data_IF_603647613827
#
_entry.id   IF_603647613827
#
_cell.length_a   1.000
_cell.length_b   1.000
_cell.length_c   1.000
_cell.angle_alpha   90.00
_cell.angle_beta   90.00
_cell.angle_gamma   90.00
#
_symmetry.space_group_name_H-M   'P 1'
#
loop_
_entity.id
_entity.type
_entity.pdbx_description
1 polymer ?
#
# COMPACT_ATOMS: atom_id res chain seq x y z
N UNK A 1 2.47 5.88 32.71
CA UNK A 1 3.27 6.23 31.41
C UNK A 1 3.98 4.73 31.49
N UNK A 2 3.72 4.10 29.90
CA UNK A 2 4.84 2.63 30.31
C UNK A 2 6.18 2.88 30.29
N UNK A 3 7.11 2.37 30.07
CA UNK A 3 8.75 3.04 30.36
C UNK A 3 8.60 1.90 29.00
N UNK A 4 9.47 2.84 28.40
CA UNK A 4 10.17 2.81 26.85
C UNK A 4 10.90 1.58 26.40
N UNK A 5 11.06 0.43 26.26
CA UNK A 5 12.22 -0.02 25.69
C UNK A 5 13.36 0.30 25.71
N UNK A 6 14.48 -0.09 25.54
CA UNK A 6 16.13 0.62 26.08
C UNK A 6 16.60 0.83 24.00
N UNK A 7 15.92 -0.09 23.48
CA UNK A 7 15.91 0.05 21.72
C UNK A 7 15.61 0.82 21.47
N UNK A 8 14.12 1.60 21.92
CA UNK A 8 13.24 2.28 21.43
C UNK A 8 13.68 3.72 22.25
N UNK A 9 14.44 3.48 22.84
CA UNK A 9 14.60 4.98 23.70
C UNK A 9 16.21 5.38 23.10
N UNK A 10 16.78 5.01 22.66
CA UNK A 10 18.27 4.87 21.87
C UNK A 10 17.75 5.17 20.46
N UNK A 11 17.08 4.58 19.65
CA UNK A 11 16.74 5.10 18.47
C UNK A 11 16.16 6.36 18.39
N UNK A 12 15.37 6.65 19.59
CA UNK A 12 14.28 7.70 19.46
C UNK A 12 15.27 9.19 20.00
N UNK A 13 16.95 8.98 20.75
CA UNK A 13 17.30 9.86 20.96
C UNK A 13 18.27 10.45 19.34
N UNK A 14 18.57 9.39 18.25
CA UNK A 14 18.96 9.73 17.07
C UNK A 14 18.22 10.62 16.38
N UNK A 15 17.09 10.70 16.74
CA UNK A 15 15.71 11.32 16.40
C UNK A 15 15.46 12.73 16.78
N UNK A 16 16.25 13.12 18.05
CA UNK A 16 15.73 13.97 18.59
C UNK A 16 16.34 15.78 17.87
N UNK A 17 15.78 16.56 18.02
CA UNK A 17 15.87 17.73 16.85
C UNK A 17 16.03 18.03 15.59
N UNK A 18 15.48 16.57 15.00
CA UNK A 18 15.68 16.35 13.68
C UNK A 18 13.69 16.22 12.75
N UNK A 19 13.42 17.34 13.13
CA UNK A 19 11.84 17.36 12.36
C UNK A 19 11.92 17.91 11.14
N UNK A 20 11.28 17.57 9.88
CA UNK A 20 11.08 18.47 8.75
C UNK A 20 12.47 18.40 8.11
N UNK A 21 13.07 16.53 8.14
CA UNK A 21 13.79 16.38 7.17
C UNK A 21 13.85 16.12 5.61
N UNK A 22 14.57 16.30 4.69
CA UNK A 22 14.50 15.59 3.73
C UNK A 22 14.23 14.29 3.54
N UNK A 23 13.81 13.53 2.13
CA UNK A 23 13.43 12.33 2.23
C UNK A 23 14.63 11.64 2.04
N UNK A 24 16.05 11.90 1.81
CA UNK A 24 17.09 11.17 2.26
C UNK A 24 17.86 11.14 2.96
N UNK A 25 17.94 11.93 3.98
CA UNK A 25 18.18 12.42 5.49
C UNK A 25 17.26 11.05 6.00
N UNK A 26 15.70 10.94 5.76
CA UNK A 26 14.90 10.69 6.84
C UNK A 26 14.92 8.89 6.07
N UNK A 27 15.48 8.63 5.06
CA UNK A 27 15.50 7.00 4.76
C UNK A 27 17.12 6.47 5.35
N UNK A 28 17.95 7.45 5.76
CA UNK A 28 19.41 7.32 5.86
C UNK A 28 19.27 7.15 7.81
N UNK A 29 18.30 7.96 8.38
CA UNK A 29 17.94 7.75 9.72
C UNK A 29 17.12 6.73 9.79
N UNK A 30 16.43 6.12 9.27
CA UNK A 30 15.67 5.21 9.45
C UNK A 30 16.47 3.76 9.05
N UNK A 31 17.21 3.84 8.50
CA UNK A 31 17.76 2.77 7.51
C UNK A 31 19.21 2.49 9.42
N UNK A 32 19.51 3.22 9.41
CA UNK A 32 20.89 3.50 10.51
C UNK A 32 20.09 2.90 12.03
N UNK A 33 18.47 3.47 12.00
CA UNK A 33 18.17 3.35 13.51
C UNK A 33 17.16 1.71 13.51
N UNK A 34 17.12 1.03 12.07
CA UNK A 34 16.61 -0.35 11.83
C UNK A 34 17.45 -1.53 12.24
N UNK A 35 17.04 -2.54 12.98
CA UNK A 35 18.12 -3.03 14.44
C UNK A 35 17.16 -4.67 14.55
N UNK A 36 15.74 -4.94 13.86
CA UNK A 36 15.74 -6.19 13.84
C UNK A 36 15.62 -7.21 13.41
N UNK A 37 15.87 -8.53 13.62
CA UNK A 37 16.48 -9.57 12.90
C UNK A 37 15.85 -10.08 11.63
N UNK A 38 15.16 -9.24 11.21
CA UNK A 38 14.19 -9.20 9.75
C UNK A 38 14.61 -8.02 8.61
N UNK A 39 14.34 -8.41 7.61
CA UNK A 39 14.14 -6.95 6.60
C UNK A 39 12.87 -6.27 6.72
N UNK A 40 13.14 -4.92 7.69
CA UNK A 40 11.61 -4.56 7.91
C UNK A 40 11.53 -3.36 6.34
N UNK A 41 10.04 -3.39 6.79
CA UNK A 41 9.30 -2.50 6.03
C UNK A 41 9.57 -0.91 6.05
N UNK A 42 10.00 -0.29 5.06
CA UNK A 42 9.72 1.11 5.29
C UNK A 42 8.56 1.46 4.80
N UNK A 43 7.60 2.28 5.72
CA UNK A 43 6.36 2.61 5.99
C UNK A 43 6.02 4.20 5.62
N UNK A 44 5.30 4.74 4.95
CA UNK A 44 4.69 5.93 4.83
C UNK A 44 3.58 6.07 5.27
N UNK A 45 3.28 7.25 6.34
CA UNK A 45 2.27 7.57 6.85
C UNK A 45 1.66 9.33 6.45
N UNK A 46 0.81 9.28 5.54
CA UNK A 46 0.31 10.85 5.24
C UNK A 46 -0.68 11.33 5.52
N UNK A 47 -1.04 12.09 6.23
CA UNK A 47 -1.86 13.20 6.74
C UNK A 47 -2.47 14.26 6.13
N UNK A 48 -3.76 13.78 5.45
CA UNK A 48 -4.55 14.47 4.47
C UNK A 48 -5.98 15.65 4.98
N UNK A 49 -5.47 16.68 4.46
CA UNK A 49 -7.06 17.39 4.73
C UNK A 49 -8.37 17.50 4.60
N UNK A 50 -8.57 16.05 4.23
CA UNK A 50 -9.82 15.62 3.96
C UNK A 50 -11.12 14.98 4.67
N UNK A 51 -12.36 14.88 4.99
CA UNK A 51 -13.19 13.58 5.69
C UNK A 51 -13.77 12.90 4.83
N UNK A 52 -12.83 11.91 5.05
CA UNK A 52 -13.44 10.53 4.64
C UNK A 52 -14.90 9.92 4.96
N UNK A 53 -15.49 10.78 6.04
CA UNK A 53 -16.74 10.02 6.08
C UNK A 53 -17.85 10.65 4.81
N UNK A 54 -17.08 11.69 4.15
CA UNK A 54 -17.96 12.46 2.85
C UNK A 54 -17.40 11.54 1.63
N UNK A 55 -18.44 10.89 0.83
CA UNK A 55 -18.34 10.06 -0.27
C UNK A 55 -17.83 10.43 -1.26
N UNK A 56 -17.36 12.21 -1.28
CA UNK A 56 -16.70 13.08 -2.41
C UNK A 56 -14.92 13.51 -1.70
N UNK A 57 -14.58 13.36 -0.16
CA UNK A 57 -13.81 13.12 0.19
C UNK A 57 -13.23 12.07 0.56
N UNK A 58 -13.42 11.09 0.07
CA UNK A 58 -12.86 9.39 0.20
C UNK A 58 -11.65 9.42 -0.91
N UNK A 59 -10.10 9.74 -0.56
CA UNK A 59 -9.68 9.27 -1.15
C UNK A 59 -8.79 7.76 -1.18
N UNK A 60 -8.54 7.43 -2.52
CA UNK A 60 -8.50 5.79 -2.90
C UNK A 60 -8.02 6.05 -4.11
N UNK A 61 -6.91 4.87 -4.05
CA UNK A 61 -6.02 5.04 -5.60
C UNK A 61 -5.02 3.33 -5.65
N UNK A 62 -3.99 3.31 -6.85
CA UNK A 62 -3.43 2.52 -6.78
C UNK A 62 -2.30 3.06 -6.89
N UNK A 63 -0.88 3.01 -6.80
CA UNK A 63 0.68 3.17 -7.50
C UNK A 63 1.10 2.26 -7.77
N UNK A 64 1.87 2.11 -8.98
CA UNK A 64 2.76 1.29 -9.26
C UNK A 64 4.27 2.06 -8.75
N UNK A 65 4.96 1.08 -7.40
CA UNK A 65 6.28 1.77 -7.35
C UNK A 65 7.33 1.69 -8.12
N UNK A 66 8.16 2.35 -8.96
CA UNK A 66 9.20 2.31 -9.84
C UNK A 66 10.20 0.83 -9.53
N UNK A 67 10.54 0.62 -8.28
CA UNK A 67 11.40 -0.25 -7.36
C UNK A 67 10.94 -1.42 -6.85
N UNK A 68 9.78 -1.50 -7.29
CA UNK A 68 8.97 -2.35 -6.62
C UNK A 68 8.68 -2.48 -4.81
N UNK A 69 8.23 -3.07 -4.14
CA UNK A 69 7.60 -3.14 -3.08
C UNK A 69 8.64 -4.20 -2.61
N UNK A 70 9.60 -5.36 -2.98
CA UNK A 70 10.19 -5.83 -1.75
C UNK A 70 9.80 -7.44 -1.25
N UNK A 71 8.64 -7.25 -1.54
CA UNK A 71 7.19 -8.31 -1.25
C UNK A 71 6.78 -8.94 -2.68
N UNK A 72 6.79 -10.24 -2.39
CA UNK A 72 6.45 -11.46 -3.18
C UNK A 72 4.94 -11.65 -2.65
N UNK A 73 3.85 -10.99 -4.10
CA UNK A 73 2.41 -11.23 -3.72
C UNK A 73 2.38 -12.07 -4.72
N UNK A 74 1.12 -12.79 -3.51
CA UNK A 74 0.45 -14.32 -4.05
C UNK A 74 -1.00 -13.50 -4.87
N UNK A 75 -1.04 -14.15 -6.12
CA UNK A 75 -2.66 -13.10 -6.50
C UNK A 75 -3.23 -14.29 -6.79
N UNK A 76 -4.84 -14.04 -6.72
CA UNK A 76 -5.48 -15.15 -6.72
C UNK A 76 -6.65 -14.03 -7.60
N UNK A 77 -6.98 -14.95 -8.77
CA UNK A 77 -8.16 -14.56 -10.14
C UNK A 77 -9.15 -15.36 -10.18
N UNK A 78 -10.27 -14.69 -9.88
CA UNK A 78 -11.16 -15.36 -10.59
C UNK A 78 -11.70 -14.64 -11.84
N UNK A 79 -11.58 -16.15 -12.86
CA UNK A 79 -12.03 -15.84 -13.89
C UNK A 79 -12.41 -16.96 -14.35
N UNK A 80 -13.18 -17.40 -15.62
CA UNK A 80 -13.55 -18.35 -16.06
C UNK A 80 -13.37 -18.64 -17.71
N UNK A 81 -13.20 -19.76 -18.27
CA UNK A 81 -12.77 -20.49 -19.66
C UNK A 81 -11.15 -19.95 -19.90
N UNK A 82 -11.26 -19.04 -21.10
CA UNK A 82 -10.41 -18.14 -22.06
C UNK A 82 -9.59 -17.51 -20.67
N UNK A 83 -10.42 -16.70 -19.92
CA UNK A 83 -9.82 -15.88 -19.29
C UNK A 83 -9.06 -16.39 -17.74
N UNK A 84 -9.18 -17.88 -17.34
CA UNK A 84 -8.85 -18.50 -16.63
C UNK A 84 -7.51 -18.68 -17.35
N UNK A 85 -7.13 -19.34 -18.19
CA UNK A 85 -5.85 -19.84 -18.98
C UNK A 85 -5.48 -18.50 -19.41
N UNK A 86 -5.54 -17.32 -19.51
CA UNK A 86 -4.64 -16.00 -19.65
C UNK A 86 -4.18 -15.42 -18.55
N UNK A 87 -4.83 -15.80 -17.04
CA UNK A 87 -4.34 -15.43 -15.93
C UNK A 87 -3.46 -16.51 -15.21
N UNK A 88 -3.56 -17.70 -15.89
CA UNK A 88 -2.25 -18.90 -15.38
C UNK A 88 -0.90 -18.67 -16.23
N UNK A 89 -1.65 -17.83 -17.31
CA UNK A 89 -0.09 -17.63 -18.38
C UNK A 89 0.34 -16.21 -17.91
N UNK A 90 -0.06 -15.37 -16.97
CA UNK A 90 0.25 -14.18 -16.56
C UNK A 90 1.11 -14.13 -15.48
N UNK A 91 1.01 -15.72 -15.28
CA UNK A 91 1.63 -15.84 -13.67
C UNK A 91 0.85 -15.98 -12.44
N UNK A 92 -0.60 -15.77 -12.58
CA UNK A 92 -1.62 -16.11 -11.27
C UNK A 92 -1.13 -17.36 -10.43
N UNK A 93 -1.30 -17.26 -8.70
CA UNK A 93 -0.78 -18.17 -8.15
C UNK A 93 -2.26 -19.17 -7.91
N UNK A 94 -3.21 -18.49 -7.69
CA UNK A 94 -4.53 -19.34 -7.78
C UNK A 94 -5.50 -18.53 -8.82
N UNK A 95 -6.00 -19.60 -9.75
CA UNK A 95 -7.04 -19.26 -10.71
C UNK A 95 -8.20 -19.84 -10.16
N UNK A 96 -9.46 -19.74 -10.28
CA UNK A 96 -11.02 -20.12 -9.94
C UNK A 96 -11.54 -19.40 -9.91
N UNK A 97 -12.94 -20.33 -9.75
CA UNK A 97 -14.45 -19.51 -10.59
C UNK A 97 -15.30 -19.85 -8.40
N UNK A 98 -16.18 -20.94 -8.75
CA UNK A 98 -16.56 -21.75 -7.38
C UNK A 98 -16.19 -22.66 -6.63
N UNK A 99 -15.23 -22.96 -7.24
CA UNK A 99 -13.99 -23.95 -6.35
C UNK A 99 -12.71 -22.97 -5.14
N UNK A 100 -13.13 -21.63 -5.88
CA UNK A 100 -12.08 -20.85 -5.13
C UNK A 100 -13.10 -20.27 -3.95
N UNK A 101 -14.12 -19.69 -4.46
CA UNK A 101 -15.08 -19.51 -3.55
C UNK A 101 -15.24 -20.65 -2.37
N UNK A 102 -15.46 -21.43 -2.64
CA UNK A 102 -15.65 -22.28 -1.29
C UNK A 102 -14.72 -22.69 -0.96
N UNK A 103 -13.54 -22.09 -1.12
CA UNK A 103 -12.26 -22.65 -0.73
C UNK A 103 -11.86 -21.05 0.57
N UNK A 104 -12.35 -19.95 -0.04
CA UNK A 104 -12.40 -18.71 0.76
C UNK A 104 -13.37 -18.71 1.99
N UNK A 105 -14.67 -19.63 1.38
CA UNK A 105 -15.52 -19.31 2.50
C UNK A 105 -15.16 -20.53 3.82
N UNK A 106 -14.64 -21.80 3.47
CA UNK A 106 -14.06 -22.41 3.92
C UNK A 106 -12.70 -22.13 5.34
N UNK A 107 -12.53 -20.29 5.10
CA UNK A 107 -11.31 -19.73 5.31
C UNK A 107 -9.95 -19.57 5.29
N UNK A 108 -9.90 -20.48 4.49
CA UNK A 108 -8.53 -20.61 3.48
C UNK A 108 -8.27 -19.66 2.61
N UNK A 109 -7.74 -18.54 3.01
CA UNK A 109 -7.24 -17.42 2.27
C UNK A 109 -5.40 -17.39 2.00
N UNK A 110 -5.17 -17.64 1.14
CA UNK A 110 -3.76 -18.15 1.08
C UNK A 110 -2.87 -17.09 -0.42
N UNK A 111 -3.59 -15.56 -0.48
CA UNK A 111 -3.58 -14.81 -1.21
C UNK A 111 -3.62 -13.36 -0.62
N UNK A 112 -3.17 -12.22 -1.19
CA UNK A 112 -2.62 -11.07 -0.77
C UNK A 112 -3.11 -10.27 -1.84
N UNK A 113 -3.46 -10.65 -2.73
CA UNK A 113 -4.39 -9.72 -4.00
C UNK A 113 -5.29 -10.72 -4.53
N UNK A 114 -6.21 -10.11 -4.79
CA UNK A 114 -7.57 -10.73 -5.50
C UNK A 114 -8.19 -9.83 -6.60
N UNK A 115 -8.00 -10.41 -7.86
CA UNK A 115 -8.15 -10.19 -9.02
C UNK A 115 -9.94 -10.65 -9.58
N UNK A 116 -10.73 -9.52 -10.15
CA UNK A 116 -11.88 -10.67 -10.39
C UNK A 116 -12.27 -10.15 -11.94
N UNK A 117 -12.65 -11.06 -13.03
CA UNK A 117 -13.48 -10.42 -14.07
C UNK A 117 -15.06 -9.85 -13.86
N UNK A 118 -15.32 -9.20 -14.72
CA UNK A 118 -16.69 -7.95 -14.07
C UNK A 118 -17.71 -9.65 -14.36
N UNK A 119 -17.74 -10.93 -15.00
CA UNK A 119 -18.78 -11.53 -14.75
C UNK A 119 -18.80 -12.79 -13.93
N UNK A 120 -17.51 -12.61 -13.03
CA UNK A 120 -17.14 -12.94 -11.43
C UNK A 120 -18.11 -12.22 -10.78
N UNK A 121 -17.81 -11.05 -10.25
CA UNK A 121 -18.30 -10.16 -9.59
C UNK A 121 -19.48 -10.51 -8.65
N UNK A 122 -20.82 -11.37 -9.58
CA UNK A 122 -21.80 -11.84 -8.90
C UNK A 122 -21.29 -12.87 -6.83
N UNK A 123 -20.43 -13.76 -7.45
CA UNK A 123 -19.98 -14.81 -7.24
C UNK A 123 -19.08 -14.41 -5.92
N UNK A 124 -18.43 -13.32 -6.05
CA UNK A 124 -17.21 -12.76 -5.18
C UNK A 124 -18.39 -11.64 -4.52
N UNK A 125 -19.61 -11.32 -4.95
CA UNK A 125 -19.92 -10.10 -3.79
C UNK A 125 -20.64 -10.99 -2.92
N UNK A 126 -20.96 -12.45 -3.15
CA UNK A 126 -21.11 -13.40 -2.00
C UNK A 126 -19.94 -13.24 -0.65
N UNK A 127 -18.32 -13.51 -0.91
CA UNK A 127 -17.57 -13.11 -0.05
C UNK A 127 -17.04 -11.81 0.15
N UNK A 128 -17.97 -10.72 0.47
CA UNK A 128 -17.67 -9.03 0.74
C UNK A 128 -17.84 -9.30 2.24
N UNK A 129 -18.50 -10.59 3.18
CA UNK A 129 -17.84 -10.44 4.84
C UNK A 129 -16.57 -10.81 4.78
N UNK A 130 -16.40 -11.87 4.09
CA UNK A 130 -14.98 -12.12 4.66
C UNK A 130 -14.14 -11.35 3.78
N UNK A 131 -13.60 -11.20 2.86
CA UNK A 131 -12.63 -10.19 1.78
C UNK A 131 -12.80 -8.61 2.34
N UNK A 132 -14.10 -8.52 2.70
CA UNK A 132 -14.06 -6.99 2.84
C UNK A 132 -13.20 -6.33 3.92
N UNK A 133 -13.50 -7.06 5.04
CA UNK A 133 -12.49 -6.52 6.51
C UNK A 133 -10.83 -6.57 5.94
N UNK A 134 -10.34 -7.27 5.17
CA UNK A 134 -9.07 -7.82 5.12
C UNK A 134 -8.66 -6.82 3.54
N UNK A 135 -9.29 -6.11 3.34
CA UNK A 135 -9.04 -5.46 2.04
C UNK A 135 -8.77 -6.07 0.20
N UNK A 136 -8.92 -7.17 0.76
CA UNK A 136 -9.07 -8.02 -0.73
C UNK A 136 -10.04 -7.99 -1.60
N UNK A 137 -10.92 -7.39 -1.08
CA UNK A 137 -12.16 -7.13 -2.35
C UNK A 137 -12.04 -6.60 -3.56
N UNK A 138 -11.96 -6.96 -4.31
CA UNK A 138 -11.87 -6.67 -5.95
C UNK A 138 -12.76 -5.31 -5.84
N UNK A 139 -11.99 -4.08 -6.82
CA UNK A 139 -12.95 -2.88 -6.74
C UNK A 139 -12.38 -2.41 -8.09
N UNK A 140 -13.18 -2.16 -9.00
CA UNK A 140 -13.39 -1.15 -10.20
C UNK A 140 -12.54 -0.24 -10.12
N UNK A 141 -12.48 0.47 -9.28
CA UNK A 141 -12.03 2.36 -8.82
C UNK A 141 -10.07 2.23 -8.87
N UNK A 142 -10.19 0.35 -8.51
CA UNK A 142 -8.56 -0.26 -8.03
C UNK A 142 -8.44 -0.63 -9.23
N UNK A 143 -8.69 -1.15 -10.33
CA UNK A 143 -8.64 -1.71 -11.68
C UNK A 143 -8.36 -2.90 -11.30
N UNK A 144 -8.47 -3.72 -10.13
CA UNK A 144 -8.61 -5.26 -9.96
C UNK A 144 -10.33 -6.01 -10.01
N UNK A 145 -10.86 -5.60 -10.78
CA UNK A 145 -12.22 -5.73 -11.88
C UNK A 145 -11.75 -5.03 -13.29
N UNK A 146 -10.95 -5.73 -14.00
CA UNK A 146 -11.03 -6.20 -15.04
C UNK A 146 -11.49 -7.13 -16.68
N UNK A 147 -11.72 -6.65 -17.24
CA UNK A 147 -11.58 -7.85 -18.68
C UNK A 147 -10.15 -7.73 -19.09
N UNK A 148 -8.82 -7.12 -18.72
CA UNK A 148 -7.36 -7.53 -19.46
C UNK A 148 -6.95 -8.00 -17.83
N UNK A 149 -6.98 -9.08 -17.79
CA UNK A 149 -6.32 -10.17 -16.46
C UNK A 149 -5.00 -10.00 -16.73
N UNK A 150 -4.33 -9.77 -17.85
CA UNK A 150 -2.89 -10.20 -18.05
C UNK A 150 -2.15 -8.97 -17.70
N UNK A 151 -2.84 -7.73 -17.68
CA UNK A 151 -1.89 -6.23 -17.46
C UNK A 151 -2.04 -6.29 -15.62
N UNK A 152 -3.34 -6.72 -15.21
CA UNK A 152 -3.55 -6.30 -13.79
C UNK A 152 -2.95 -7.52 -12.75
N UNK A 153 -2.55 -8.82 -13.30
CA UNK A 153 -1.66 -9.94 -12.49
C UNK A 153 0.22 -9.01 -12.49
N UNK A 154 0.38 -8.93 -14.17
CA UNK A 154 1.64 -7.90 -14.09
C UNK A 154 1.89 -6.74 -13.03
N UNK A 155 0.63 -6.16 -13.32
CA UNK A 155 0.76 -4.73 -12.24
C UNK A 155 0.99 -5.07 -11.16
N UNK A 156 -0.11 -6.19 -10.58
CA UNK A 156 0.09 -6.63 -9.09
C UNK A 156 1.15 -7.13 -8.43
N UNK A 157 1.92 -7.82 -9.73
CA UNK A 157 3.15 -8.49 -9.21
C UNK A 157 4.23 -7.44 -9.34
N UNK A 158 4.27 -6.49 -10.27
CA UNK A 158 4.80 -5.25 -10.58
C UNK A 158 5.33 -4.35 -9.14
N UNK A 159 5.11 -4.47 -8.14
CA UNK A 159 5.22 -3.88 -7.20
C UNK A 159 3.81 -2.50 -6.92
N UNK A 160 2.84 -2.87 -7.38
CA UNK A 160 1.76 -2.06 -7.51
C UNK A 160 0.82 -2.30 -5.89
N UNK A 161 1.43 -0.98 -4.94
CA UNK A 161 0.36 -0.65 -3.78
C UNK A 161 -0.41 -0.15 -3.83
N UNK A 162 -1.81 -0.36 -3.19
CA UNK A 162 -3.05 0.18 -3.03
C UNK A 162 -3.12 1.23 -2.07
N UNK A 163 -3.47 2.48 -1.87
CA UNK A 163 -3.93 3.11 -0.99
C UNK A 163 -5.69 3.70 -0.76
N UNK A 164 -5.76 3.88 0.71
CA UNK A 164 -6.84 4.71 1.16
C UNK A 164 -6.87 5.11 2.14
N UNK A 165 -7.75 6.64 2.23
CA UNK A 165 -7.76 6.82 3.64
C UNK A 165 -8.46 6.55 4.30
N UNK A 166 -7.99 6.60 5.40
CA UNK A 166 -8.76 6.03 6.55
C UNK A 166 -10.03 6.72 7.35
N UNK A 167 -10.77 6.46 8.65
CA UNK A 167 -11.73 7.49 9.04
C UNK A 167 -11.02 8.65 9.92
N UNK A 168 -9.61 9.02 10.02
CA UNK A 168 -8.95 9.91 10.76
C UNK A 168 -8.35 11.33 9.09
N UNK A 169 -8.26 10.54 8.01
CA UNK A 169 -8.16 10.88 6.83
C UNK A 169 -6.18 10.76 6.65
N UNK A 170 -6.27 9.91 7.04
CA UNK A 170 -4.53 8.95 7.11
C UNK A 170 -4.45 8.48 6.25
N UNK A 171 -3.66 8.12 5.18
CA UNK A 171 -3.17 7.54 4.50
C UNK A 171 -1.98 6.52 4.94
N UNK A 172 -1.89 4.63 4.98
CA UNK A 172 -0.70 4.46 5.63
C UNK A 172 -0.14 3.85 4.21
N UNK A 173 1.02 3.18 4.14
CA UNK A 173 1.35 2.05 2.56
C UNK A 173 3.15 1.66 3.28
N UNK A 174 3.14 0.19 2.64
CA UNK A 174 4.63 0.11 2.48
C UNK A 174 5.25 0.42 1.28
N UNK A 175 6.49 1.29 1.36
CA UNK A 175 7.23 1.96 0.06
C UNK A 175 8.42 0.82 -0.43
N UNK A 176 8.81 -0.11 0.61
CA UNK A 176 9.61 -0.74 0.18
C UNK A 176 10.44 -1.13 1.64
N UNK A 177 11.52 -1.75 1.12
CA UNK A 177 12.07 -2.79 2.11
C UNK A 177 13.68 -1.80 2.77
N UNK A 178 14.09 -1.87 3.67
CA UNK A 178 14.99 -1.63 4.50
C UNK A 178 16.49 -1.91 3.63
N UNK A 179 16.80 -3.19 3.18
CA UNK A 179 17.30 -3.82 2.25
C UNK A 179 17.79 -3.06 0.82
N UNK A 180 16.91 -2.48 0.26
CA UNK A 180 16.46 -1.59 -0.90
C UNK A 180 17.66 -0.33 -0.88
N UNK A 181 18.05 -0.25 -1.89
CA UNK A 181 19.65 1.08 -1.97
C UNK A 181 18.38 2.21 -1.42
N UNK A 182 19.16 3.62 -1.13
CA UNK A 182 19.00 4.68 -0.56
C UNK A 182 18.12 5.71 -1.72
N UNK A 183 18.42 5.47 -2.94
CA UNK A 183 18.23 5.71 -4.07
C UNK A 183 16.31 5.36 -4.78
N UNK A 184 16.50 4.07 -4.56
CA UNK A 184 15.34 2.91 -4.95
C UNK A 184 14.03 3.69 -3.77
N UNK A 185 14.54 3.62 -2.50
CA UNK A 185 13.86 4.17 -1.64
C UNK A 185 13.16 5.41 -1.79
N UNK A 186 14.04 6.74 -1.83
CA UNK A 186 13.66 8.06 -2.16
C UNK A 186 12.95 7.89 -3.51
N UNK A 187 12.95 7.22 -4.70
CA UNK A 187 12.19 7.30 -5.64
C UNK A 187 10.69 7.06 -5.76
N UNK A 188 10.85 5.93 -4.63
CA UNK A 188 9.55 5.07 -4.16
C UNK A 188 8.48 5.65 -3.71
N UNK A 189 9.06 6.57 -2.61
CA UNK A 189 8.48 7.83 -1.64
C UNK A 189 8.22 8.72 -2.73
N UNK A 190 8.64 9.25 -3.47
CA UNK A 190 8.47 10.48 -4.39
C UNK A 190 6.96 10.02 -5.06
N UNK A 191 7.57 8.69 -5.88
CA UNK A 191 6.34 7.96 -6.85
C UNK A 191 4.83 7.90 -5.74
N UNK A 192 5.18 7.62 -4.52
CA UNK A 192 3.77 7.65 -3.56
C UNK A 192 3.42 9.05 -3.67
N UNK A 193 3.93 10.22 -3.08
CA UNK A 193 3.72 11.06 -2.54
C UNK A 193 2.91 11.81 -4.16
N UNK A 194 3.41 11.88 -5.21
CA UNK A 194 3.13 12.59 -6.19
C UNK A 194 2.09 11.55 -6.81
N UNK A 195 1.40 10.16 -6.27
CA UNK A 195 0.38 9.94 -6.87
C UNK A 195 -1.07 10.09 -5.73
N UNK A 196 -0.73 9.94 -4.12
CA UNK A 196 -1.63 10.76 -3.64
C UNK A 196 -1.99 12.40 -3.84
N UNK A 197 -1.01 12.96 -3.89
CA UNK A 197 -1.35 14.36 -4.55
C UNK A 197 -2.16 14.83 -5.71
N UNK A 198 -2.37 13.59 -6.62
CA UNK A 198 -2.64 13.55 -7.83
C UNK A 198 -4.29 13.44 -7.57
N UNK A 199 -4.31 12.21 -6.51
CA UNK A 199 -5.24 11.72 -6.39
C UNK A 199 -6.58 13.08 -4.99
N UNK A 200 -5.90 14.38 -5.25
CA UNK A 200 -6.30 15.06 -4.44
C UNK A 200 -7.71 15.42 -4.84
N UNK A 201 -9.13 14.59 -4.00
CA UNK A 201 -10.75 15.25 -4.39
C UNK A 201 -11.00 16.74 -4.37
N UNK A 202 -12.14 16.88 -5.48
CA UNK A 202 -12.50 18.74 -5.68
C UNK A 202 -13.16 19.20 -4.54
N UNK A 203 -13.64 17.87 -3.29
CA UNK A 203 -14.03 18.50 -2.20
C UNK A 203 -13.33 18.93 -1.04
N UNK A 204 -12.05 18.71 -1.38
CA UNK A 204 -11.04 19.26 -0.23
C UNK A 204 -10.48 20.45 -0.39
N UNK A 205 -10.67 21.44 0.83
CA UNK A 205 -10.86 22.68 1.29
C UNK A 205 -9.74 23.00 2.02
N UNK A 206 -8.59 23.95 1.71
CA UNK A 206 -6.96 24.03 2.38
C UNK A 206 -6.48 23.03 2.17
N UNK A 207 -4.85 23.56 3.02
CA UNK A 207 -3.88 22.27 3.14
C UNK A 207 -3.98 20.79 2.53
N UNK A 208 -4.12 20.25 1.29
CA UNK A 208 -4.07 18.46 1.33
C UNK A 208 -3.38 18.02 2.06
N UNK A 209 -2.07 18.07 1.68
CA UNK A 209 -0.94 17.25 2.30
C UNK A 209 -1.00 18.01 3.84
N UNK A 210 -0.65 17.50 4.98
CA UNK A 210 -0.89 18.20 5.83
C UNK A 210 0.07 17.64 6.83
N UNK A 211 0.89 16.29 7.09
CA UNK A 211 2.12 16.01 6.81
C UNK A 211 2.20 14.50 6.35
N UNK A 212 3.90 14.41 6.28
CA UNK A 212 4.52 13.29 6.03
C UNK A 212 5.23 12.43 6.90
N UNK A 213 5.11 11.51 7.32
CA UNK A 213 6.22 10.45 8.47
C UNK A 213 6.18 9.34 7.62
N UNK A 214 7.24 8.90 7.85
CA UNK A 214 8.54 7.58 7.56
C UNK A 214 8.49 6.96 8.61
N UNK A 215 8.33 5.69 9.05
CA UNK A 215 8.88 4.81 9.81
C UNK A 215 9.52 3.53 9.06
N UNK A 216 10.46 2.66 9.95
CA UNK A 216 10.85 1.59 9.58
C UNK A 216 9.67 0.23 10.64
N UNK A 217 9.37 -0.77 10.32
CA UNK A 217 8.32 -1.46 10.99
C UNK A 217 8.41 -1.45 12.15
N UNK A 218 9.93 -1.39 13.12
CA UNK A 218 10.17 -1.46 14.52
C UNK A 218 10.99 -0.43 14.94
N UNK A 219 11.11 0.56 14.15
CA UNK A 219 11.66 1.98 14.16
C UNK A 219 10.60 3.19 14.69
N UNK A 220 10.85 4.07 15.48
CA UNK A 220 10.35 5.20 15.54
C UNK A 220 10.06 5.92 14.15
N UNK A 221 9.02 6.50 14.40
CA UNK A 221 8.53 7.83 13.04
C UNK A 221 9.38 9.04 13.14
N UNK A 222 9.62 9.40 11.59
CA UNK A 222 10.60 10.62 11.29
C UNK A 222 9.17 11.90 10.45
N UNK A 223 9.26 12.93 10.89
CA UNK A 223 8.69 13.67 9.92
C UNK A 223 9.41 14.55 8.91
N UNK A 224 8.84 13.61 7.65
CA UNK A 224 10.01 14.61 6.42
C UNK A 224 8.96 16.19 6.24
N UNK A 225 9.94 16.87 5.36
CA UNK A 225 9.65 17.84 5.18
C UNK A 225 8.73 18.06 4.28
N UNK A 226 7.37 18.84 3.77
CA UNK A 226 6.62 18.81 2.69
C UNK A 226 7.22 19.37 1.20
N UNK A 227 7.98 20.51 1.26
CA UNK A 227 8.48 21.02 0.25
C UNK A 227 9.73 20.23 -0.45
N UNK A 228 10.60 19.40 0.10
CA UNK A 228 11.00 18.52 -0.47
C UNK A 228 10.60 17.18 -1.03
N UNK A 229 9.08 16.95 -0.28
CA UNK A 229 8.42 15.91 -0.80
C UNK A 229 8.15 15.73 -1.66
N UNK A 230 7.57 16.53 -2.54
CA UNK A 230 6.42 17.44 -3.42
C UNK A 230 7.42 17.82 -4.52
N UNK A 231 8.22 18.13 -4.71
CA UNK A 231 9.45 18.91 -5.69
C UNK A 231 9.21 20.18 -6.59
N UNK A 232 8.31 20.86 -5.14
CA UNK A 232 9.02 21.84 -5.46
C UNK A 232 9.79 23.10 -4.57
#
# INVERSE_FOLDING_TARGET
MAKLGKRTVKAQAAFEGKAGVSIEDAVKLIKGAASAKFDETLEIAMNLGVDPRHADQMVRGVVTLPNGTGKTVRVAVFARGLKADEAKAAGADIVGAEDLMETIQSGKIEFDRCIATPDMMPLVGRLGKILGPRNLMPNPKVGTVTMDVKSAVDAAKGGEVQFKAEKAGVIHAGVGKVSFSDSHLAENIRAFVDAVSKACPSGAKGAYLKKISLASTMGPGVSVDLTSATGN
#
